data_IF_306888208446
#
_entry.id   IF_306888208446
#
_cell.length_a   1.000
_cell.length_b   1.000
_cell.length_c   1.000
_cell.angle_alpha   90.00
_cell.angle_beta   90.00
_cell.angle_gamma   90.00
#
_symmetry.space_group_name_H-M   'P 1'
#
loop_
_entity.id
_entity.type
_entity.pdbx_description
1 polymer ?
#
# COMPACT_ATOMS: atom_id res chain seq x y z
N UNK A 1 5.41 -14.48 1.33
CA UNK A 1 6.20 -13.54 2.21
C UNK A 1 7.19 -13.92 3.11
N UNK A 2 8.56 -14.17 3.13
CA UNK A 2 9.73 -15.17 4.35
C UNK A 2 9.72 -14.14 5.10
N UNK A 3 8.70 -13.07 5.80
CA UNK A 3 8.87 -11.95 6.72
C UNK A 3 8.82 -13.05 8.00
N UNK A 4 9.59 -13.44 8.80
CA UNK A 4 9.39 -14.39 9.82
C UNK A 4 8.00 -13.70 10.58
N UNK A 5 6.92 -14.84 10.89
CA UNK A 5 5.93 -14.83 11.77
C UNK A 5 6.63 -14.13 13.18
N UNK A 6 7.01 -13.35 13.28
CA UNK A 6 7.44 -12.35 14.72
C UNK A 6 6.08 -12.58 15.64
N UNK A 7 4.51 -12.56 15.19
CA UNK A 7 4.28 -12.57 16.12
C UNK A 7 2.82 -13.79 15.81
N UNK A 8 1.94 -14.46 16.48
CA UNK A 8 1.29 -15.43 15.85
C UNK A 8 0.04 -14.65 16.06
N UNK A 9 -0.32 -13.61 16.58
CA UNK A 9 -1.55 -13.04 16.77
C UNK A 9 -1.55 -11.79 15.28
N UNK A 10 -0.80 -11.13 15.01
CA UNK A 10 -0.47 -10.44 13.75
C UNK A 10 -0.16 -10.59 12.36
N UNK A 11 -1.05 -10.66 11.55
CA UNK A 11 -0.98 -11.26 10.32
C UNK A 11 -0.35 -9.57 9.17
N UNK A 12 0.63 -10.14 8.36
CA UNK A 12 1.79 -9.93 7.99
C UNK A 12 1.34 -10.60 6.24
N UNK A 13 1.29 -10.02 5.28
CA UNK A 13 1.26 -11.29 4.15
C UNK A 13 1.12 -9.80 2.85
N UNK A 14 2.49 -10.37 2.08
CA UNK A 14 3.06 -9.78 0.78
C UNK A 14 2.72 -10.78 -0.31
N UNK A 15 1.69 -10.47 -1.54
CA UNK A 15 1.48 -11.22 -2.54
C UNK A 15 2.16 -10.76 -3.64
N UNK A 16 2.59 -11.57 -4.70
CA UNK A 16 3.12 -10.92 -6.41
C UNK A 16 2.00 -11.87 -7.25
N UNK A 17 1.69 -11.25 -8.26
CA UNK A 17 1.59 -12.42 -9.38
C UNK A 17 1.66 -11.21 -10.77
N UNK A 18 1.63 -11.92 -11.67
CA UNK A 18 1.77 -11.62 -12.98
C UNK A 18 1.36 -12.36 -14.07
N UNK A 19 0.01 -11.80 -14.77
CA UNK A 19 -0.84 -12.25 -15.29
C UNK A 19 -0.56 -11.96 -16.78
N UNK A 20 -0.19 -12.87 -17.69
CA UNK A 20 0.12 -12.39 -18.43
C UNK A 20 -0.67 -12.64 -20.21
N UNK A 21 -1.07 -11.89 -21.27
CA UNK A 21 -2.09 -12.08 -21.84
C UNK A 21 -1.34 -13.38 -22.63
N UNK A 22 -2.62 -14.16 -22.93
CA UNK A 22 -1.80 -15.73 -23.65
C UNK A 22 -0.96 -15.89 -25.09
N UNK A 23 -1.38 -14.43 -25.49
CA UNK A 23 -0.66 -14.12 -27.20
C UNK A 23 0.83 -13.44 -27.01
N UNK A 24 0.87 -12.51 -25.47
CA UNK A 24 2.07 -12.12 -25.44
C UNK A 24 3.84 -12.95 -25.71
N UNK A 25 4.32 -12.78 -25.83
CA UNK A 25 5.78 -13.29 -25.39
C UNK A 25 6.16 -13.04 -24.52
N UNK A 26 6.57 -13.31 -23.54
CA UNK A 26 7.10 -13.19 -22.47
C UNK A 26 8.05 -14.12 -21.96
N UNK A 27 9.01 -13.62 -21.83
CA UNK A 27 10.46 -14.58 -21.82
C UNK A 27 10.66 -15.63 -20.98
N UNK A 28 10.73 -16.76 -20.59
CA UNK A 28 10.91 -17.52 -19.70
C UNK A 28 11.99 -17.69 -18.51
N UNK A 29 12.84 -16.94 -19.12
CA UNK A 29 13.86 -16.35 -17.89
C UNK A 29 13.35 -15.27 -17.29
N UNK A 30 12.75 -14.02 -17.56
CA UNK A 30 12.18 -13.67 -17.03
C UNK A 30 10.94 -14.08 -15.85
N UNK A 31 10.26 -15.18 -16.35
CA UNK A 31 9.14 -15.97 -15.43
C UNK A 31 9.67 -16.57 -14.62
N UNK A 32 10.63 -17.18 -14.51
CA UNK A 32 11.71 -18.01 -13.55
C UNK A 32 12.18 -16.93 -12.35
N UNK A 33 12.74 -16.00 -12.64
CA UNK A 33 13.30 -15.38 -11.83
C UNK A 33 12.22 -14.78 -10.80
N UNK A 34 11.35 -14.53 -11.67
CA UNK A 34 9.74 -13.73 -10.63
C UNK A 34 9.32 -14.49 -9.76
N UNK A 35 9.48 -16.10 -10.41
CA UNK A 35 8.72 -17.19 -9.53
C UNK A 35 9.95 -17.61 -8.58
N UNK A 36 11.14 -17.33 -8.40
CA UNK A 36 12.04 -17.74 -7.62
C UNK A 36 12.48 -16.99 -6.55
N UNK A 37 12.60 -15.61 -7.01
CA UNK A 37 13.09 -13.93 -6.03
C UNK A 37 11.56 -13.89 -5.58
N UNK A 38 10.91 -13.39 -6.39
CA UNK A 38 9.64 -12.99 -5.56
C UNK A 38 8.29 -13.43 -5.14
N UNK A 39 8.43 -14.40 -5.63
CA UNK A 39 7.74 -15.92 -5.07
C UNK A 39 6.09 -15.45 -5.85
N UNK A 40 6.51 -14.97 -7.26
CA UNK A 40 5.13 -14.47 -7.98
C UNK A 40 4.23 -15.17 -8.62
N UNK A 41 2.72 -15.48 -8.12
CA UNK A 41 1.93 -16.41 -9.01
C UNK A 41 2.11 -16.03 -10.45
N UNK A 42 2.25 -16.99 -11.67
CA UNK A 42 2.71 -16.14 -12.89
C UNK A 42 1.33 -17.26 -13.34
N UNK A 43 0.81 -16.49 -14.47
CA UNK A 43 -0.59 -17.15 -15.17
C UNK A 43 -0.85 -16.79 -16.55
N UNK A 44 -0.92 -17.29 -17.79
CA UNK A 44 -1.55 -16.98 -19.15
C UNK A 44 -2.74 -16.90 -19.26
N UNK A 45 -3.41 -16.20 -19.49
CA UNK A 45 -4.86 -15.94 -20.01
C UNK A 45 -5.25 -14.82 -20.86
N UNK A 46 -6.71 -15.11 -21.36
CA UNK A 46 -6.86 -14.67 -22.55
C UNK A 46 -7.54 -13.19 -22.08
N UNK A 47 -7.11 -12.14 -22.10
CA UNK A 47 -7.98 -10.87 -21.73
C UNK A 47 -9.02 -10.57 -22.63
N UNK A 48 -9.18 -10.61 -23.11
CA UNK A 48 -10.68 -11.10 -24.12
C UNK A 48 -12.14 -11.25 -23.47
N UNK A 49 -11.49 -12.69 -22.62
CA UNK A 49 -12.47 -13.22 -22.44
C UNK A 49 -12.92 -12.94 -20.77
N UNK A 50 -14.26 -12.11 -20.22
CA UNK A 50 -14.87 -11.82 -18.91
C UNK A 50 -13.89 -12.11 -17.73
N UNK A 51 -13.95 -13.68 -17.62
CA UNK A 51 -13.70 -14.56 -17.05
C UNK A 51 -11.99 -14.46 -16.55
N UNK A 52 -11.45 -13.66 -17.21
CA UNK A 52 -10.06 -13.36 -16.82
C UNK A 52 -9.72 -12.34 -15.70
N UNK A 53 -10.78 -11.19 -16.15
CA UNK A 53 -11.25 -10.46 -14.93
C UNK A 53 -11.19 -10.75 -13.75
N UNK A 54 -12.47 -11.78 -13.79
CA UNK A 54 -12.98 -12.45 -12.61
C UNK A 54 -11.83 -12.96 -11.77
N UNK A 55 -10.93 -13.97 -12.45
CA UNK A 55 -9.80 -14.76 -12.08
C UNK A 55 -8.75 -13.50 -11.21
N UNK A 56 -8.51 -12.51 -11.80
CA UNK A 56 -7.30 -11.58 -10.90
C UNK A 56 -7.66 -11.22 -9.76
N UNK A 57 -9.34 -10.46 -10.00
CA UNK A 57 -9.87 -9.92 -8.69
C UNK A 57 -9.86 -11.25 -7.76
N UNK A 58 -10.28 -12.24 -7.57
CA UNK A 58 -10.33 -13.22 -7.05
C UNK A 58 -8.69 -13.76 -6.58
N UNK A 59 -8.33 -13.58 -7.16
CA UNK A 59 -6.33 -13.52 -6.76
C UNK A 59 -6.51 -12.77 -5.61
N UNK A 60 -6.58 -11.05 -5.87
CA UNK A 60 -6.43 -10.15 -5.35
C UNK A 60 -7.36 -10.29 -3.82
N UNK A 61 -8.49 -10.51 -3.71
CA UNK A 61 -9.58 -10.96 -2.59
C UNK A 61 -8.77 -11.78 -1.61
N UNK A 62 -8.55 -13.30 -2.12
CA UNK A 62 -8.17 -14.06 -1.49
C UNK A 62 -6.79 -13.34 -0.56
N UNK A 63 -5.83 -12.82 -1.78
CA UNK A 63 -4.67 -12.87 -0.92
C UNK A 63 -4.89 -11.20 0.02
N UNK A 64 -5.88 -10.22 -0.20
CA UNK A 64 -5.90 -9.61 1.00
C UNK A 64 -7.33 -10.02 1.77
N UNK A 65 -7.25 -11.15 2.23
CA UNK A 65 -8.38 -11.75 3.09
C UNK A 65 -9.97 -11.03 2.86
N UNK A 66 -10.60 -10.51 1.65
CA UNK A 66 -11.42 -9.94 1.16
C UNK A 66 -11.58 -8.95 1.26
N UNK A 67 -10.14 -8.08 1.78
CA UNK A 67 -10.59 -6.52 1.74
C UNK A 67 -10.51 -5.59 0.77
N UNK A 68 -9.79 -6.46 -0.28
CA UNK A 68 -10.00 -5.64 -1.73
C UNK A 68 -10.33 -6.86 -2.80
N UNK A 69 -11.67 -6.43 -2.59
CA UNK A 69 -12.56 -7.50 -3.26
C UNK A 69 -12.56 -7.51 -5.61
N UNK A 70 -12.37 -6.40 -5.87
CA UNK A 70 -12.13 -5.75 -6.67
C UNK A 70 -11.13 -4.58 -7.20
N UNK A 71 -10.15 -5.01 -8.23
CA UNK A 71 -8.98 -4.06 -8.35
C UNK A 71 -9.27 -3.73 -9.95
N UNK A 72 -9.53 -4.78 -10.73
CA UNK A 72 -9.93 -4.41 -12.34
C UNK A 72 -11.33 -4.36 -12.47
N UNK A 73 -11.37 -3.29 -13.52
CA UNK A 73 -12.84 -3.56 -14.38
C UNK A 73 -13.00 -3.91 -15.31
N UNK A 74 -11.55 -3.99 -16.21
CA UNK A 74 -11.45 -5.32 -17.28
C UNK A 74 -9.95 -5.63 -17.19
N UNK A 75 -9.09 -6.60 -17.44
CA UNK A 75 -8.11 -7.22 -18.08
C UNK A 75 -7.84 -6.49 -19.44
N UNK A 76 -6.77 -5.67 -19.43
CA UNK A 76 -6.30 -5.17 -20.37
C UNK A 76 -5.04 -5.12 -20.56
N UNK A 77 -3.96 -4.59 -21.69
CA UNK A 77 -2.73 -4.92 -22.16
C UNK A 77 -2.20 -6.34 -22.78
N UNK A 78 -0.58 -6.20 -22.41
CA UNK A 78 -0.28 -7.33 -22.67
C UNK A 78 0.63 -8.31 -21.16
N UNK A 79 0.36 -7.38 -20.42
CA UNK A 79 1.42 -8.15 -19.41
C UNK A 79 0.52 -7.25 -17.91
N UNK A 80 -0.21 -7.63 -16.72
CA UNK A 80 -0.71 -7.10 -16.02
C UNK A 80 0.17 -7.71 -14.74
N UNK A 81 0.92 -7.01 -13.66
CA UNK A 81 1.82 -7.02 -12.40
C UNK A 81 0.81 -6.82 -11.27
N UNK A 82 0.83 -7.36 -10.49
CA UNK A 82 0.08 -6.98 -9.06
C UNK A 82 0.70 -7.12 -8.04
N UNK A 83 0.60 -6.61 -7.15
CA UNK A 83 1.82 -6.44 -5.68
C UNK A 83 0.32 -6.36 -5.01
N UNK A 84 0.12 -7.38 -3.50
CA UNK A 84 -1.05 -6.80 -2.48
C UNK A 84 0.10 -6.82 -1.54
N UNK A 85 -0.51 -6.28 -0.65
CA UNK A 85 0.09 -5.91 1.17
C UNK A 85 -1.48 -6.45 1.60
N UNK A 86 -1.32 -6.73 2.92
CA UNK A 86 -2.37 -7.05 3.96
C UNK A 86 -1.91 -7.31 5.60
N UNK A 87 -2.21 -6.29 6.15
CA UNK A 87 -2.01 -6.01 7.55
C UNK A 87 -3.06 -6.22 8.38
N UNK A 88 -2.76 -7.38 9.81
CA UNK A 88 -3.95 -7.29 10.63
C UNK A 88 -3.31 -7.54 11.94
N UNK A 89 -3.20 -6.15 12.73
CA UNK A 89 -3.22 -6.67 14.28
C UNK A 89 -3.74 -6.32 15.02
N UNK A 90 -3.96 -6.82 16.31
CA UNK A 90 -4.68 -6.39 17.63
C UNK A 90 -4.05 -5.52 18.24
N UNK A 91 -4.73 -4.59 19.18
CA UNK A 91 -4.04 -3.69 20.07
C UNK A 91 -3.73 -5.00 21.40
N UNK A 92 -2.45 -4.54 21.76
CA UNK A 92 -1.96 -4.76 23.48
C UNK A 92 -3.13 -4.43 23.75
N UNK A 93 -3.61 -2.56 24.28
CA UNK A 93 -4.14 -2.36 25.07
C UNK A 93 -5.41 -1.74 23.90
N UNK A 94 -6.62 -2.75 23.90
CA UNK A 94 -7.52 -2.41 23.05
C UNK A 94 -8.64 -1.20 23.48
N UNK A 95 -8.72 -0.45 23.04
CA UNK A 95 -9.67 0.83 23.07
C UNK A 95 -11.26 -0.05 23.85
N UNK A 96 -11.93 0.47 24.54
CA UNK A 96 -13.49 -0.11 25.35
C UNK A 96 -14.30 0.82 24.45
N UNK A 97 -15.54 -0.10 23.54
CA UNK A 97 -16.33 0.47 22.91
C UNK A 97 -17.16 1.41 23.23
N UNK A 98 -17.34 0.92 24.89
CA UNK A 98 -18.25 1.96 25.49
C UNK A 98 -18.16 3.60 25.53
N UNK A 99 -16.46 3.58 25.49
CA UNK A 99 -15.74 5.07 25.98
C UNK A 99 -15.36 5.65 24.30
N UNK A 100 -16.20 4.90 23.35
CA UNK A 100 -16.33 5.59 22.22
C UNK A 100 -17.15 6.34 21.69
N UNK A 101 -16.80 8.04 21.44
CA UNK A 101 -17.61 8.68 21.56
C UNK A 101 -17.77 9.25 20.21
N UNK A 102 -18.77 10.09 19.87
CA UNK A 102 -18.82 11.14 19.02
C UNK A 102 -18.55 12.65 19.11
N UNK A 103 -17.28 12.86 18.67
CA UNK A 103 -16.38 14.49 19.14
C UNK A 103 -16.24 14.73 17.74
N UNK A 104 -15.55 16.54 17.96
CA UNK A 104 -15.16 17.08 16.66
C UNK A 104 -13.84 16.55 16.36
N UNK A 105 -13.62 16.41 15.22
CA UNK A 105 -12.19 16.42 14.29
C UNK A 105 -11.78 17.72 13.37
N UNK A 106 -10.97 18.64 14.06
CA UNK A 106 -10.54 19.86 13.41
C UNK A 106 -9.06 19.87 12.46
N UNK A 107 -9.59 19.24 11.15
CA UNK A 107 -8.34 19.68 10.31
C UNK A 107 -7.98 21.08 10.05
N UNK A 108 -6.70 21.09 9.17
CA UNK A 108 -6.57 22.11 9.32
C UNK A 108 -7.03 22.95 7.78
N UNK A 109 -8.02 22.64 7.32
CA UNK A 109 -9.03 23.08 6.83
C UNK A 109 -10.04 24.19 7.61
N UNK A 110 -9.81 23.62 8.57
CA UNK A 110 -10.85 24.45 10.03
C UNK A 110 -12.05 24.63 9.92
N UNK A 111 -12.37 23.35 8.88
CA UNK A 111 -14.15 23.03 9.36
C UNK A 111 -13.92 21.83 10.08
N UNK A 112 -14.77 21.59 11.29
CA UNK A 112 -14.35 20.49 12.05
C UNK A 112 -15.41 19.23 11.62
N UNK A 113 -15.46 18.30 11.57
CA UNK A 113 -16.69 17.00 11.04
C UNK A 113 -16.33 16.12 12.32
N UNK A 114 -17.56 15.69 12.68
CA UNK A 114 -17.45 14.52 13.93
C UNK A 114 -17.04 13.31 13.32
N UNK A 115 -16.55 12.98 14.35
CA UNK A 115 -15.94 11.35 13.96
C UNK A 115 -15.76 10.54 15.83
N UNK A 116 -16.15 9.21 15.30
CA UNK A 116 -16.21 8.58 16.38
C UNK A 116 -14.51 8.43 17.22
N UNK A 117 -14.61 9.08 17.98
CA UNK A 117 -12.61 9.25 18.73
C UNK A 117 -13.56 7.82 19.77
N UNK A 118 -12.27 7.27 19.87
CA UNK A 118 -11.90 6.31 20.82
C UNK A 118 -11.06 6.65 21.77
N UNK A 119 -11.26 6.11 23.06
CA UNK A 119 -10.98 6.66 24.18
C UNK A 119 -10.06 5.90 24.76
N UNK A 120 -8.52 6.14 25.44
CA UNK A 120 -8.04 4.87 25.83
C UNK A 120 -7.44 5.66 27.30
N UNK A 121 -7.52 5.76 28.60
CA UNK A 121 -7.21 6.19 29.85
C UNK A 121 -6.07 5.13 30.42
N UNK A 122 -5.44 6.00 31.27
CA UNK A 122 -4.10 5.26 32.06
C UNK A 122 -3.05 3.95 31.42
N UNK A 123 -2.81 4.43 30.51
CA UNK A 123 -2.17 3.57 29.76
C UNK A 123 -0.37 3.80 29.27
N UNK A 124 0.42 3.13 29.12
CA UNK A 124 1.92 3.61 29.28
C UNK A 124 2.00 3.11 27.64
N UNK A 125 2.82 4.53 27.05
CA UNK A 125 3.17 4.15 25.52
C UNK A 125 4.72 4.92 25.43
N UNK A 126 5.62 4.21 24.75
CA UNK A 126 6.55 5.15 24.32
C UNK A 126 5.94 5.86 23.67
N UNK A 127 6.48 7.44 23.94
CA UNK A 127 5.93 8.75 23.53
C UNK A 127 7.43 9.88 23.43
N UNK A 128 7.42 10.31 22.30
CA UNK A 128 8.18 11.68 22.19
C UNK A 128 7.63 13.11 22.33
N UNK A 129 7.90 14.07 22.10
CA UNK A 129 7.68 15.56 22.13
C UNK A 129 8.58 15.96 21.18
N UNK A 130 8.43 16.19 19.80
CA UNK A 130 9.59 16.67 18.86
C UNK A 130 9.18 18.72 19.38
N UNK A 131 9.68 19.00 18.23
CA UNK A 131 9.80 20.54 18.24
C UNK A 131 8.21 20.80 17.24
N UNK A 132 7.99 20.12 16.27
CA UNK A 132 6.58 20.50 15.26
C UNK A 132 5.41 19.87 16.07
N UNK A 133 5.90 18.68 16.57
CA UNK A 133 4.51 17.21 16.91
C UNK A 133 4.97 16.84 18.20
N UNK A 134 4.09 15.83 18.20
CA UNK A 134 4.24 14.68 19.32
C UNK A 134 3.88 13.40 18.93
N UNK A 135 4.52 12.48 19.47
CA UNK A 135 4.51 11.21 18.35
C UNK A 135 4.45 9.77 19.88
N UNK A 136 3.31 8.95 19.83
CA UNK A 136 2.83 7.84 20.62
C UNK A 136 2.87 6.74 19.50
N UNK A 137 3.46 5.25 20.11
CA UNK A 137 3.94 4.31 19.60
C UNK A 137 2.75 3.15 20.14
N UNK A 138 1.82 2.68 19.50
CA UNK A 138 0.44 1.90 19.92
C UNK A 138 1.14 0.82 19.44
N UNK A 139 1.44 -0.44 19.94
CA UNK A 139 1.95 -1.55 19.83
C UNK A 139 1.04 -2.71 19.51
N UNK A 140 0.95 -3.63 18.55
CA UNK A 140 0.26 -4.85 18.24
C UNK A 140 0.63 -5.98 18.79
N UNK A 141 -0.10 -7.07 19.24
CA UNK A 141 0.28 -8.88 19.50
C UNK A 141 1.45 -8.67 20.66
N UNK A 142 2.31 -9.07 20.29
CA UNK A 142 3.41 -9.66 21.22
C UNK A 142 4.27 -8.30 21.38
N UNK A 143 4.47 -7.06 20.90
CA UNK A 143 4.91 -5.85 20.27
C UNK A 143 6.26 -6.00 19.44
N UNK A 144 5.73 -6.88 18.65
CA UNK A 144 6.79 -7.10 17.12
C UNK A 144 6.51 -6.16 15.99
N UNK A 145 5.45 -5.42 16.45
CA UNK A 145 4.60 -4.71 15.12
C UNK A 145 3.77 -3.23 16.52
N UNK A 146 4.01 -2.45 15.87
CA UNK A 146 3.60 -1.06 16.44
C UNK A 146 3.02 -0.10 15.99
N UNK A 147 1.58 0.81 16.00
CA UNK A 147 1.29 2.15 14.86
C UNK A 147 2.08 3.37 15.37
N UNK A 148 2.85 4.09 15.08
CA UNK A 148 2.86 5.12 15.52
C UNK A 148 2.31 6.55 14.90
N UNK A 149 1.49 7.08 15.81
CA UNK A 149 0.54 8.26 15.49
C UNK A 149 1.55 9.10 16.23
N UNK A 150 1.34 10.39 14.73
CA UNK A 150 2.17 11.44 15.02
C UNK A 150 1.29 12.72 15.06
N UNK A 151 1.22 13.61 16.07
CA UNK A 151 0.31 14.74 16.05
C UNK A 151 0.95 15.84 15.76
N UNK A 152 0.98 16.88 14.79
CA UNK A 152 1.12 18.03 15.01
C UNK A 152 0.82 19.13 15.80
N UNK A 153 1.62 19.87 16.58
CA UNK A 153 1.12 21.04 17.59
C UNK A 153 -0.33 21.97 17.33
N UNK A 154 -0.59 22.72 17.67
CA UNK A 154 -1.73 23.72 17.34
C UNK A 154 -0.64 24.15 16.22
N UNK A 155 -1.11 24.85 15.56
CA UNK A 155 -1.08 25.54 14.41
C UNK A 155 0.32 25.07 13.21
N UNK A 156 0.68 23.72 13.39
CA UNK A 156 1.64 23.21 13.05
C UNK A 156 0.85 22.32 11.76
N UNK A 157 1.03 22.77 10.51
CA UNK A 157 0.57 22.25 9.48
C UNK A 157 1.51 20.40 9.22
N UNK A 158 0.90 19.91 8.65
CA UNK A 158 1.45 18.16 8.18
C UNK A 158 2.02 18.56 7.55
N UNK A 159 2.36 19.28 6.55
CA UNK A 159 3.35 19.22 5.22
C UNK A 159 4.75 19.57 6.29
N UNK A 160 4.18 20.54 6.89
CA UNK A 160 6.00 21.28 7.62
C UNK A 160 6.66 20.20 8.63
N UNK A 161 5.74 18.71 9.23
CA UNK A 161 5.40 18.02 9.69
C UNK A 161 6.66 16.93 8.67
N UNK A 162 6.06 16.41 7.45
CA UNK A 162 6.76 15.75 6.92
C UNK A 162 7.82 16.46 6.05
N UNK A 163 8.24 17.54 6.57
CA UNK A 163 9.32 18.43 5.73
C UNK A 163 10.11 18.09 6.08
N UNK A 164 10.10 17.56 7.56
CA UNK A 164 11.23 17.24 8.55
C UNK A 164 12.02 15.61 8.55
N UNK A 165 11.06 14.63 7.99
CA UNK A 165 10.96 13.21 7.61
C UNK A 165 12.17 13.29 7.04
N UNK A 166 13.37 12.65 7.33
CA UNK A 166 14.41 12.06 7.18
C UNK A 166 15.03 10.56 7.79
N UNK A 167 15.71 9.72 7.04
CA UNK A 167 16.33 8.24 8.10
C UNK A 167 16.82 8.65 8.94
N UNK A 168 17.69 9.47 9.42
CA UNK A 168 18.30 10.21 10.65
C UNK A 168 17.51 10.53 11.70
N UNK A 169 16.43 11.49 11.39
CA UNK A 169 15.52 12.17 12.23
C UNK A 169 14.81 11.22 12.48
N UNK A 170 14.29 10.00 11.56
CA UNK A 170 13.05 8.77 12.12
C UNK A 170 13.71 8.02 13.16
N UNK A 171 14.73 7.36 12.97
CA UNK A 171 15.64 6.44 13.80
C UNK A 171 15.85 7.65 15.28
N UNK A 172 16.59 8.73 15.30
CA UNK A 172 16.49 9.66 16.41
C UNK A 172 15.02 9.64 17.39
N UNK A 173 14.06 9.79 16.69
CA UNK A 173 12.70 10.24 16.90
C UNK A 173 12.26 8.77 17.48
N UNK A 174 12.32 7.74 17.08
CA UNK A 174 12.01 6.13 17.54
C UNK A 174 13.37 6.03 18.56
N UNK A 175 14.43 6.15 18.75
CA UNK A 175 15.74 5.91 19.64
C UNK A 175 15.05 6.99 21.12
N UNK A 176 14.58 7.94 20.80
CA UNK A 176 13.80 8.96 21.96
C UNK A 176 12.80 8.36 22.31
N UNK A 177 11.72 7.73 21.88
CA UNK A 177 10.58 7.81 21.96
C UNK A 177 10.36 6.27 22.92
N UNK A 178 11.73 5.63 22.36
CA UNK A 178 11.40 4.10 23.38
C UNK A 178 12.55 4.04 24.76
N UNK A 179 13.24 5.19 24.73
CA UNK A 179 13.93 5.68 26.11
C UNK A 179 12.67 6.41 27.22
N UNK A 180 11.63 6.82 26.56
CA UNK A 180 10.65 7.34 27.52
C UNK A 180 8.96 7.04 27.22
N UNK A 181 8.90 6.55 28.47
CA UNK A 181 7.08 5.97 28.66
C UNK A 181 6.56 6.90 29.37
N UNK A 182 5.34 7.60 29.17
CA UNK A 182 4.55 8.35 29.12
C UNK A 182 2.96 7.55 29.60
N UNK A 183 2.52 7.77 31.02
CA UNK A 183 1.12 7.26 31.05
C UNK A 183 0.22 8.73 30.23
N UNK A 184 -0.46 8.16 28.72
CA UNK A 184 -0.81 9.05 28.71
C UNK A 184 -3.08 8.62 28.49
N UNK A 185 -3.80 9.84 28.71
CA UNK A 185 -5.30 10.03 27.85
C UNK A 185 -5.06 9.86 26.00
N UNK A 186 -5.46 8.59 25.83
CA UNK A 186 -5.17 8.83 24.30
C UNK A 186 -6.57 8.83 22.94
N UNK A 187 -6.89 10.14 22.57
CA UNK A 187 -7.87 10.22 21.82
C UNK A 187 -7.51 9.67 19.98
N UNK A 188 -8.12 8.66 19.46
CA UNK A 188 -7.83 8.11 18.31
C UNK A 188 -9.01 8.06 17.48
N UNK A 189 -9.39 8.67 16.71
CA UNK A 189 -10.33 8.61 15.57
C UNK A 189 -10.50 7.58 15.08
N UNK A 190 -11.83 6.46 15.19
CA UNK A 190 -12.03 5.32 14.11
C UNK A 190 -11.63 5.66 12.80
N UNK A 191 -11.29 4.96 12.19
CA UNK A 191 -10.47 5.06 10.95
C UNK A 191 -11.21 4.18 9.83
N UNK A 192 -11.50 4.81 9.02
CA UNK A 192 -12.03 3.55 7.49
C UNK A 192 -11.70 4.64 6.40
N UNK A 193 -10.38 3.96 5.34
CA UNK A 193 -10.37 4.97 4.69
C UNK A 193 -10.43 4.01 3.17
N UNK A 194 -10.72 4.03 2.18
CA UNK A 194 -10.56 3.54 0.74
C UNK A 194 -9.97 5.07 0.10
N UNK A 195 -8.74 4.28 -0.42
CA UNK A 195 -7.95 4.89 -1.52
C UNK A 195 -7.52 4.40 -2.93
N UNK A 196 -7.65 5.10 -3.89
CA UNK A 196 -7.41 4.77 -5.40
C UNK A 196 -6.64 5.59 -6.09
N UNK A 197 -5.05 5.68 -6.58
CA UNK A 197 -4.47 6.64 -7.25
C UNK A 197 -3.29 6.12 -7.89
N UNK A 198 -3.56 6.76 -9.13
CA UNK A 198 -2.23 6.22 -10.35
C UNK A 198 -1.28 7.27 -9.59
N UNK A 199 0.02 6.22 -9.32
CA UNK A 199 1.16 6.63 -8.84
C UNK A 199 2.22 6.45 -9.71
N UNK A 200 2.35 6.60 -11.00
CA UNK A 200 2.95 7.35 -12.00
C UNK A 200 3.78 8.31 -12.09
N UNK A 201 2.86 9.38 -11.64
CA UNK A 201 3.44 10.88 -11.41
C UNK A 201 4.49 10.97 -10.35
N UNK A 202 4.09 9.92 -9.24
CA UNK A 202 4.90 10.03 -7.91
C UNK A 202 6.41 9.39 -8.55
N UNK A 203 6.64 8.21 -9.21
CA UNK A 203 7.72 7.65 -9.70
C UNK A 203 8.15 8.46 -10.76
N UNK A 204 7.78 9.33 -11.02
CA UNK A 204 8.70 10.70 -12.31
C UNK A 204 9.17 11.69 -11.28
N UNK A 205 8.50 11.88 -10.36
CA UNK A 205 9.34 13.06 -9.23
C UNK A 205 10.25 12.31 -8.72
N UNK A 206 10.17 11.12 -8.28
CA UNK A 206 11.45 10.29 -8.35
C UNK A 206 12.79 10.54 -9.59
N UNK A 207 12.49 10.72 -10.59
CA UNK A 207 13.44 10.57 -11.56
C UNK A 207 13.17 9.57 -12.40
N UNK A 208 12.12 8.23 -12.14
CA UNK A 208 11.49 7.12 -13.19
C UNK A 208 10.76 7.47 -14.49
N UNK A 209 11.56 7.99 -15.33
CA UNK A 209 10.63 8.55 -16.75
C UNK A 209 11.03 7.60 -17.76
N UNK A 210 11.57 6.87 -17.87
CA UNK A 210 12.15 6.01 -19.24
C UNK A 210 10.68 4.98 -19.43
N UNK A 211 10.42 4.29 -18.55
CA UNK A 211 9.46 3.41 -17.91
C UNK A 211 8.16 3.63 -18.66
N UNK A 212 7.75 4.87 -18.48
CA UNK A 212 6.31 5.18 -19.48
C UNK A 212 6.24 5.71 -20.20
N UNK A 213 7.84 5.62 -21.08
CA UNK A 213 7.82 6.54 -22.43
C UNK A 213 8.11 5.70 -23.19
N UNK A 214 6.86 5.18 -24.50
CA UNK A 214 7.18 4.05 -25.49
C UNK A 214 8.45 4.34 -26.17
N UNK A 215 9.60 5.09 -26.24
CA UNK A 215 10.21 5.52 -27.22
C UNK A 215 11.69 5.16 -26.41
N UNK A 216 11.25 4.88 -25.23
CA UNK A 216 12.79 5.14 -24.26
C UNK A 216 12.80 3.90 -23.63
N UNK A 217 12.07 3.20 -22.90
CA UNK A 217 11.63 1.89 -22.13
C UNK A 217 12.16 1.21 -22.99
N UNK A 218 13.39 0.17 -21.80
CA UNK A 218 13.62 -0.91 -21.96
C UNK A 218 13.19 -2.25 -21.37
N UNK A 219 12.17 -2.90 -21.63
CA UNK A 219 11.70 -3.83 -21.31
C UNK A 219 12.90 -5.32 -22.14
N UNK A 220 13.74 -5.09 -22.47
CA UNK A 220 14.61 -6.36 -23.42
C UNK A 220 14.64 -7.60 -22.70
N UNK A 221 14.53 -7.59 -21.12
CA UNK A 221 14.73 -8.59 -20.25
C UNK A 221 13.44 -9.58 -20.29
N UNK A 222 12.52 -8.62 -20.20
CA UNK A 222 10.93 -9.48 -20.09
C UNK A 222 10.54 -9.85 -21.73
N UNK A 223 10.55 -9.31 -22.48
CA UNK A 223 10.29 -9.62 -24.02
C UNK A 223 10.57 -8.87 -25.12
N UNK A 224 11.13 -9.39 -26.37
CA UNK A 224 12.20 -8.78 -27.36
C UNK A 224 10.79 -7.89 -27.90
N UNK A 225 9.76 -7.70 -27.78
CA UNK A 225 9.09 -6.65 -28.44
C UNK A 225 9.23 -5.27 -27.46
N UNK A 226 9.29 -4.12 -28.10
CA UNK A 226 9.10 -2.55 -27.67
C UNK A 226 7.90 -2.59 -26.13
N UNK A 227 8.29 -2.32 -25.53
CA UNK A 227 7.32 -2.40 -23.74
C UNK A 227 7.47 -1.57 -23.20
N UNK A 228 6.17 -0.93 -22.55
CA UNK A 228 6.26 0.68 -21.72
C UNK A 228 5.07 0.36 -20.58
N UNK A 229 5.79 0.71 -19.59
CA UNK A 229 4.03 0.83 -18.64
C UNK A 229 3.33 2.01 -18.55
N UNK A 230 2.40 1.33 -19.24
CA UNK A 230 1.01 2.54 -19.25
C UNK A 230 0.30 2.52 -17.89
N UNK A 231 0.37 2.15 -17.13
CA UNK A 231 -0.57 2.36 -15.72
C UNK A 231 0.20 1.81 -14.69
N UNK A 232 -0.18 2.31 -13.38
CA UNK A 232 0.50 1.48 -11.95
C UNK A 232 -0.68 2.68 -11.02
N UNK A 233 -1.81 1.63 -10.84
CA UNK A 233 -2.48 2.07 -9.87
C UNK A 233 -2.63 1.56 -8.77
N UNK A 234 -2.66 2.10 -7.84
CA UNK A 234 -2.36 1.48 -5.85
C UNK A 234 -3.88 1.65 -5.51
N UNK A 235 -4.27 0.55 -4.52
CA UNK A 235 -5.24 0.62 -3.84
C UNK A 235 -5.14 0.50 -2.81
N UNK A 236 -5.63 1.01 -1.64
CA UNK A 236 -5.44 0.88 -0.35
C UNK A 236 -6.70 1.30 0.56
N UNK A 237 -6.96 0.11 1.48
CA UNK A 237 -7.74 0.27 2.85
C UNK A 237 -7.65 0.04 4.03
N UNK A 238 -7.53 1.00 4.72
CA UNK A 238 -7.48 1.01 5.99
C UNK A 238 -8.65 1.20 7.24
N UNK A 239 -8.62 0.16 7.94
CA UNK A 239 -9.48 0.14 9.31
C UNK A 239 -9.10 -0.10 10.30
N UNK A 240 -9.28 0.93 11.12
CA UNK A 240 -8.68 1.28 12.46
C UNK A 240 -9.84 1.54 13.37
N UNK A 241 -9.65 0.52 14.51
CA UNK A 241 -10.87 0.32 15.52
C UNK A 241 -10.43 0.12 16.60
N UNK A 242 -11.22 -0.25 17.85
CA UNK A 242 -11.11 -0.25 19.12
C UNK A 242 -10.39 -1.50 19.55
N UNK A 243 -10.35 -2.29 18.22
CA UNK A 243 -9.72 -3.73 18.38
C UNK A 243 -8.36 -3.65 17.92
N UNK A 244 -7.98 -2.84 17.13
CA UNK A 244 -6.73 -2.89 16.65
C UNK A 244 -7.12 -2.33 14.75
N UNK A 245 -6.16 -2.56 14.26
CA UNK A 245 -6.00 -2.10 12.92
C UNK A 245 -5.83 -3.25 11.63
N UNK A 246 -6.56 -3.02 10.35
CA UNK A 246 -6.98 -4.12 9.35
C UNK A 246 -6.41 -2.94 8.12
N UNK A 247 -5.69 -3.33 7.33
CA UNK A 247 -4.87 -2.59 6.35
C UNK A 247 -4.73 -3.81 5.15
N UNK A 248 -5.09 -3.18 3.77
CA UNK A 248 -4.87 -4.04 2.58
C UNK A 248 -4.04 -3.13 1.68
N UNK A 249 -3.67 -3.15 0.85
CA UNK A 249 -3.03 -2.64 -0.08
C UNK A 249 -2.92 -3.44 -1.53
N UNK A 250 -3.54 -3.03 -3.03
CA UNK A 250 -2.62 -3.69 -3.70
C UNK A 250 -2.49 -2.70 -4.81
N UNK A 251 -1.10 -2.55 -5.82
CA UNK A 251 -0.83 -2.11 -6.58
C UNK A 251 -1.04 -3.01 -7.93
N UNK A 252 -1.17 -2.35 -8.98
CA UNK A 252 -1.62 -3.13 -10.18
C UNK A 252 0.07 -1.71 -10.96
N UNK A 253 0.26 -2.86 -11.80
CA UNK A 253 1.09 -2.14 -12.68
C UNK A 253 0.72 -2.85 -14.48
N UNK A 254 0.28 -2.38 -15.27
CA UNK A 254 -0.01 -2.66 -16.85
C UNK A 254 1.08 -1.92 -17.84
N UNK A 255 1.76 -3.32 -18.19
CA UNK A 255 2.71 -3.41 -19.55
C UNK A 255 2.23 -3.52 -20.42
N UNK A 256 2.18 -2.24 -21.81
CA UNK A 256 2.09 -2.39 -22.90
C UNK A 256 3.01 -3.29 -23.80
N UNK A 257 2.99 -4.09 -25.11
CA UNK A 257 3.76 -4.48 -25.91
C UNK A 257 3.24 -3.54 -27.62
N UNK A 258 4.09 -3.01 -27.63
CA UNK A 258 3.83 -2.43 -29.36
C UNK A 258 4.06 -3.27 -30.62
N UNK A 259 3.23 -3.83 -31.24
CA UNK A 259 3.24 -4.28 -32.06
C UNK A 259 3.72 -3.14 -33.37
N UNK A 260 4.54 -3.64 -33.79
CA UNK A 260 4.61 -2.66 -35.62
C UNK A 260 3.75 -2.91 -36.71
N UNK A 261 2.68 -1.82 -36.74
CA UNK A 261 2.24 -1.49 -37.67
C UNK A 261 3.29 -1.92 -38.79
N UNK A 262 3.10 -3.02 -39.54
CA UNK A 262 3.41 -3.35 -40.78
C UNK A 262 2.64 -2.74 -42.04
N UNK A 263 2.63 -1.26 -42.01
CA UNK A 263 1.82 -0.71 -43.16
C UNK A 263 2.27 -1.74 -44.66
N UNK A 264 1.20 -2.55 -44.85
CA UNK A 264 1.75 -2.91 -45.99
C UNK A 264 1.87 -1.37 -47.39
N UNK A 265 2.92 -1.36 -47.85
CA UNK A 265 2.54 -0.84 -48.85
C UNK A 265 2.39 -1.61 -49.98
N UNK A 266 1.24 -1.12 -50.13
CA UNK A 266 0.46 -1.20 -51.91
C UNK A 266 1.56 -0.84 -52.16
N UNK A 267 2.11 -1.55 -53.67
CA UNK A 267 3.10 -0.95 -54.47
C UNK A 267 2.14 -0.75 -56.12
N UNK A 268 2.37 0.27 -56.69
CA UNK A 268 1.01 1.14 -57.90
C UNK A 268 1.48 0.52 -58.65
#
# INVERSE_FOLDING_TARGET
SNLPRLDSTTVFQSANSIWIHDKSPVKDSFQQINRQYFLAEIQNLDFSEPKSTGIINRWAKEQTQGRIPHILDQAQGNCILINTLFFKGGWIFPFDPAETRQENFYPVSGKKHPVSMMHLSDQWFAFHKAELFEMATLPYGNDSYAMTVILPKKGVSIDSCIATFSEANWKAWLSASDSISCMLDLKLPSIKLDYKSNIIPIFQKMGIHDAFNANCADFSRMTDMPAYISEIEQFTRLEVTETGTVAAAATITNVVFESEIVSEITPY
#
